data_IF_999041641554
#
_entry.id   IF_999041641554
#
_cell.length_a   1.000
_cell.length_b   1.000
_cell.length_c   1.000
_cell.angle_alpha   90.00
_cell.angle_beta   90.00
_cell.angle_gamma   90.00
#
_symmetry.space_group_name_H-M   'P 1'
#
loop_
_entity.id
_entity.type
_entity.pdbx_description
1 polymer ?
#
# COMPACT_ATOMS: atom_id res chain seq x y z
N UNK A 1 17.57 7.70 -27.84
CA UNK A 1 17.25 9.23 -26.93
C UNK A 1 15.83 9.30 -27.62
N UNK A 2 15.63 9.53 -28.52
CA UNK A 2 14.36 10.29 -29.58
C UNK A 2 13.09 9.91 -28.86
N UNK A 3 12.93 8.64 -28.98
CA UNK A 3 11.51 8.08 -28.13
C UNK A 3 11.29 8.06 -26.95
N UNK A 4 12.29 8.27 -25.91
CA UNK A 4 12.11 9.11 -24.46
C UNK A 4 11.66 10.32 -24.47
N UNK A 5 12.25 11.48 -25.13
CA UNK A 5 12.30 12.31 -25.27
C UNK A 5 10.72 13.01 -26.12
N UNK A 6 10.02 11.99 -27.32
CA UNK A 6 9.19 12.22 -27.87
C UNK A 6 7.57 11.29 -26.29
N UNK A 7 8.12 10.54 -25.60
CA UNK A 7 7.12 9.99 -24.66
C UNK A 7 6.96 11.00 -23.70
N UNK A 8 8.08 11.83 -23.28
CA UNK A 8 7.95 13.10 -21.61
C UNK A 8 7.24 14.13 -22.60
N UNK A 9 7.12 14.22 -24.06
CA UNK A 9 6.98 15.52 -24.71
C UNK A 9 5.35 15.35 -24.60
N UNK A 10 4.64 13.93 -25.07
CA UNK A 10 4.21 13.57 -25.42
C UNK A 10 2.91 13.47 -24.11
N UNK A 11 3.65 12.95 -22.60
CA UNK A 11 3.31 12.93 -21.83
C UNK A 11 2.37 14.37 -20.93
N UNK A 12 3.44 15.04 -21.02
CA UNK A 12 3.60 16.50 -20.99
C UNK A 12 2.09 17.38 -21.90
N UNK A 13 2.18 17.42 -22.94
CA UNK A 13 0.94 17.79 -23.95
C UNK A 13 -0.38 16.61 -23.25
N UNK A 14 -0.48 15.92 -22.79
CA UNK A 14 -1.73 15.25 -22.59
C UNK A 14 -2.32 15.55 -20.84
N UNK A 15 -1.44 16.02 -20.40
CA UNK A 15 -1.42 16.75 -18.91
C UNK A 15 -1.79 18.12 -19.13
N UNK A 16 -1.13 18.76 -20.00
CA UNK A 16 -2.00 20.10 -20.56
C UNK A 16 -3.16 20.17 -20.80
N UNK A 17 -3.80 19.17 -21.76
CA UNK A 17 -5.00 19.08 -22.16
C UNK A 17 -5.64 18.49 -21.36
N UNK A 18 -5.45 17.68 -20.87
CA UNK A 18 -6.65 17.31 -19.54
C UNK A 18 -6.86 18.38 -18.51
N UNK A 19 -5.69 19.62 -18.07
CA UNK A 19 -5.88 19.98 -17.42
C UNK A 19 -6.70 21.52 -17.65
N UNK A 20 -6.54 21.88 -18.95
CA UNK A 20 -7.43 22.80 -20.20
C UNK A 20 -8.79 22.71 -20.04
N UNK A 21 -9.09 20.89 -20.37
CA UNK A 21 -9.85 20.37 -20.47
C UNK A 21 -11.10 20.47 -19.07
N UNK A 22 -10.59 20.29 -18.17
CA UNK A 22 -10.93 20.68 -16.58
C UNK A 22 -11.38 21.71 -16.35
N UNK A 23 -10.46 23.37 -16.61
CA UNK A 23 -11.10 24.16 -16.58
C UNK A 23 -12.06 24.85 -17.65
N UNK A 24 -11.98 24.26 -18.61
CA UNK A 24 -13.61 24.30 -19.56
C UNK A 24 -14.59 23.58 -18.85
N UNK A 25 -14.76 22.93 -18.33
CA UNK A 25 -15.52 21.98 -17.95
C UNK A 25 -15.99 22.80 -16.96
N UNK A 26 -15.08 23.41 -16.07
CA UNK A 26 -15.71 24.58 -14.81
C UNK A 26 -15.86 25.51 -15.06
N UNK A 27 -15.54 26.31 -16.38
CA UNK A 27 -15.98 27.66 -16.19
C UNK A 27 -17.47 27.78 -17.18
N UNK A 28 -17.64 26.28 -18.14
CA UNK A 28 -18.83 26.31 -18.89
C UNK A 28 -19.91 25.76 -18.08
N UNK A 29 -20.13 25.48 -16.55
CA UNK A 29 -20.87 24.90 -15.73
C UNK A 29 -21.54 23.74 -16.13
N UNK A 30 -20.73 23.13 -16.87
CA UNK A 30 -20.76 21.54 -17.27
C UNK A 30 -20.98 20.67 -15.85
N UNK A 31 -20.25 21.02 -14.92
CA UNK A 31 -20.08 20.87 -13.62
C UNK A 31 -20.67 21.43 -13.00
N UNK A 32 -21.07 20.75 -10.80
CA UNK A 32 -22.08 21.35 -10.19
C UNK A 32 -20.76 22.73 -9.88
N UNK A 33 -21.25 23.20 -8.97
CA UNK A 33 -20.76 24.54 -8.40
C UNK A 33 -19.80 24.10 -7.41
N UNK A 34 -19.71 23.03 -6.93
CA UNK A 34 -18.89 22.75 -6.16
C UNK A 34 -17.97 21.96 -6.62
N UNK A 35 -17.80 21.57 -7.52
CA UNK A 35 -16.66 21.22 -8.80
C UNK A 35 -15.49 21.82 -8.69
N UNK A 36 -13.84 21.33 -7.89
CA UNK A 36 -12.84 22.03 -8.07
C UNK A 36 -12.04 22.53 -9.31
N UNK A 37 -11.97 23.69 -8.97
CA UNK A 37 -10.96 24.56 -9.93
C UNK A 37 -9.31 23.84 -10.27
N UNK A 38 -8.66 23.71 -11.03
CA UNK A 38 -7.49 24.04 -11.61
C UNK A 38 -7.05 24.79 -10.70
N UNK A 39 -7.42 26.08 -10.55
CA UNK A 39 -6.74 27.35 -10.18
C UNK A 39 -6.60 27.22 -8.63
N UNK A 40 -8.03 26.91 -7.82
CA UNK A 40 -8.80 26.57 -6.69
C UNK A 40 -7.59 25.78 -5.87
N UNK A 41 -7.50 24.42 -6.62
CA UNK A 41 -6.77 23.50 -6.05
C UNK A 41 -5.26 24.00 -6.25
N UNK A 42 -4.61 24.48 -7.15
CA UNK A 42 -3.63 25.47 -7.22
C UNK A 42 -3.43 26.27 -5.21
N UNK A 43 -3.90 27.15 -5.78
CA UNK A 43 -4.07 28.03 -4.52
C UNK A 43 -4.04 27.74 -3.03
N UNK A 44 -5.23 26.39 -3.10
CA UNK A 44 -5.28 25.83 -1.99
C UNK A 44 -4.10 24.97 -1.47
N UNK A 45 -3.38 23.81 -2.40
CA UNK A 45 -2.54 23.71 -1.97
C UNK A 45 -0.78 24.29 -1.77
N UNK A 46 -0.87 25.49 -2.51
CA UNK A 46 -0.04 26.29 -2.07
C UNK A 46 -0.17 26.96 -0.47
N UNK A 47 -1.11 27.07 -0.03
CA UNK A 47 -1.72 27.02 1.25
C UNK A 47 -1.67 26.19 2.43
N UNK A 48 -1.99 24.80 2.11
CA UNK A 48 -1.29 24.05 3.16
C UNK A 48 -0.08 23.63 2.79
N UNK A 49 0.34 23.71 1.88
CA UNK A 49 1.91 23.40 1.77
C UNK A 49 2.80 24.59 2.61
N UNK A 50 2.50 25.61 2.69
CA UNK A 50 2.70 27.21 2.76
C UNK A 50 3.34 26.61 4.81
N UNK A 51 2.57 26.04 5.48
CA UNK A 51 3.26 25.39 6.80
C UNK A 51 2.36 24.35 6.97
N UNK A 52 3.32 23.31 6.67
CA UNK A 52 2.72 21.80 6.50
C UNK A 52 2.80 20.98 8.22
N UNK A 53 3.92 21.46 8.55
CA UNK A 53 4.71 21.30 10.32
C UNK A 53 3.26 22.15 11.30
N UNK A 54 2.41 22.84 11.51
CA UNK A 54 1.67 23.53 12.10
C UNK A 54 1.43 22.49 12.86
N UNK A 55 1.26 22.44 14.65
CA UNK A 55 0.11 22.08 15.35
C UNK A 55 -0.28 23.61 16.72
N UNK A 56 -1.46 23.23 16.27
CA UNK A 56 -2.44 24.56 16.80
C UNK A 56 -2.88 23.66 18.24
N UNK A 57 -3.06 22.46 18.29
CA UNK A 57 -3.71 21.51 19.11
C UNK A 57 -4.30 20.18 18.71
N UNK A 58 -4.91 19.51 20.04
CA UNK A 58 -5.33 18.34 19.49
C UNK A 58 -6.22 18.34 18.51
N UNK A 59 -5.76 17.63 16.81
CA UNK A 59 -6.64 17.48 15.73
C UNK A 59 -6.47 18.70 14.65
N UNK A 60 -5.70 19.68 15.51
CA UNK A 60 -5.17 20.54 14.39
C UNK A 60 -3.73 20.58 14.20
N UNK A 61 -3.34 19.60 13.14
CA UNK A 61 -2.48 19.71 12.79
C UNK A 61 -1.91 19.78 11.34
N UNK A 62 -0.93 20.26 10.79
CA UNK A 62 -0.53 20.25 8.89
C UNK A 62 -0.36 19.26 8.73
N UNK A 63 -0.32 18.90 6.72
CA UNK A 63 -0.86 17.84 5.97
C UNK A 63 0.31 16.90 6.54
N UNK A 64 2.05 17.12 6.85
CA UNK A 64 2.84 16.31 6.76
C UNK A 64 2.40 15.55 8.19
N UNK A 65 1.94 15.75 9.32
CA UNK A 65 1.77 14.92 10.38
C UNK A 65 0.85 13.76 10.05
N UNK A 66 -0.07 14.27 9.30
CA UNK A 66 -1.35 13.40 8.66
C UNK A 66 -0.85 12.35 7.94
N UNK A 67 -0.07 12.60 6.60
CA UNK A 67 0.85 11.40 6.10
C UNK A 67 2.10 10.99 6.73
N UNK A 68 2.24 11.41 8.12
CA UNK A 68 3.52 10.62 8.44
C UNK A 68 2.78 9.90 9.27
N UNK A 69 1.56 10.14 10.02
CA UNK A 69 0.87 8.60 10.71
C UNK A 69 -0.15 7.86 10.07
N UNK A 70 0.15 8.27 8.96
CA UNK A 70 -0.80 6.70 8.06
C UNK A 70 0.65 6.47 7.30
N UNK A 71 1.92 6.45 6.98
CA UNK A 71 2.80 6.15 6.87
C UNK A 71 3.17 5.37 7.67
N UNK A 72 3.22 5.52 8.98
CA UNK A 72 3.50 4.74 10.07
C UNK A 72 2.89 3.81 10.26
N UNK A 73 1.33 3.69 10.76
CA UNK A 73 0.50 2.73 10.52
C UNK A 73 0.87 1.71 9.35
N UNK A 74 0.60 2.28 8.21
CA UNK A 74 1.36 0.80 7.38
C UNK A 74 2.34 0.51 7.01
N UNK A 75 3.38 1.31 7.58
CA UNK A 75 4.79 0.33 7.65
C UNK A 75 4.49 -0.57 8.80
N UNK A 76 4.25 -0.64 10.07
CA UNK A 76 3.73 -1.34 10.97
C UNK A 76 3.10 -2.40 10.97
N UNK A 77 1.93 -2.17 10.42
CA UNK A 77 0.65 -3.24 10.17
C UNK A 77 1.40 -4.11 9.06
N UNK A 78 2.16 -3.24 8.03
CA UNK A 78 2.61 -4.40 6.65
C UNK A 78 4.07 -5.21 7.31
N UNK A 79 4.50 -4.37 8.38
CA UNK A 79 5.54 -5.61 9.07
C UNK A 79 5.32 -6.41 9.37
N UNK A 80 4.32 -6.14 10.68
CA UNK A 80 3.28 -7.52 11.04
C UNK A 80 3.05 -8.50 10.46
N UNK A 81 2.27 -8.47 8.98
CA UNK A 81 1.80 -9.32 7.98
C UNK A 81 3.05 -10.37 7.58
N UNK A 82 4.25 -9.22 7.33
CA UNK A 82 5.54 -9.82 6.93
C UNK A 82 5.92 -11.01 7.77
N UNK A 83 6.16 -10.24 8.73
CA UNK A 83 6.70 -11.28 10.36
C UNK A 83 6.16 -12.36 10.09
N UNK A 84 4.73 -12.13 9.91
CA UNK A 84 3.63 -13.81 10.13
C UNK A 84 3.58 -14.53 8.60
N UNK A 85 3.03 -13.80 7.65
CA UNK A 85 2.90 -14.39 6.32
C UNK A 85 4.45 -14.72 5.52
N UNK A 86 5.36 -14.47 5.84
CA UNK A 86 6.40 -15.04 4.89
C UNK A 86 6.29 -16.56 5.77
N UNK A 87 6.98 -17.07 6.99
CA UNK A 87 7.17 -18.18 7.86
C UNK A 87 6.39 -18.73 7.32
N UNK A 88 4.96 -18.39 7.54
CA UNK A 88 3.63 -19.22 7.31
C UNK A 88 3.38 -19.52 6.00
N UNK A 89 4.02 -18.71 4.61
CA UNK A 89 3.80 -19.27 3.75
C UNK A 89 5.39 -20.22 3.48
N UNK A 90 6.58 -20.35 3.95
CA UNK A 90 7.24 -20.94 3.70
C UNK A 90 6.63 -22.54 4.05
N UNK A 91 6.14 -22.46 5.05
CA UNK A 91 5.68 -23.87 6.50
C UNK A 91 4.72 -24.41 4.82
N UNK A 92 3.92 -23.80 4.75
CA UNK A 92 2.64 -24.44 4.02
C UNK A 92 3.31 -24.73 2.29
N UNK A 93 3.87 -23.51 1.89
CA UNK A 93 4.90 -24.17 0.56
C UNK A 93 5.81 -25.60 0.67
N UNK A 94 6.34 -25.94 1.85
CA UNK A 94 7.01 -27.32 1.74
C UNK A 94 5.79 -28.12 2.42
N UNK A 95 5.20 -28.06 3.33
CA UNK A 95 4.37 -29.45 4.46
C UNK A 95 3.17 -29.33 3.47
N UNK A 96 2.95 -29.99 2.28
CA UNK A 96 1.55 -30.50 1.60
C UNK A 96 0.32 -30.50 2.55
N UNK A 97 -0.06 -31.52 3.62
CA UNK A 97 -0.88 -32.13 4.32
C UNK A 97 -1.07 -30.72 4.92
N UNK A 98 -0.56 -29.74 5.28
CA UNK A 98 -1.03 -28.79 6.26
C UNK A 98 -1.46 -27.37 4.88
N UNK A 99 -0.76 -27.00 3.91
CA UNK A 99 -1.55 -26.47 2.99
C UNK A 99 -2.56 -26.81 3.01
N UNK A 100 -3.46 -28.27 2.07
CA UNK A 100 -4.30 -28.88 1.74
C UNK A 100 -5.24 -28.63 3.02
N UNK A 101 -4.98 -28.56 4.18
CA UNK A 101 -5.74 -28.41 5.33
C UNK A 101 -6.24 -26.95 5.57
N UNK A 102 -5.38 -25.69 5.61
CA UNK A 102 -5.99 -24.78 5.54
C UNK A 102 -6.16 -24.14 3.77
N UNK A 103 -5.96 -24.04 2.95
CA UNK A 103 -6.58 -23.90 1.24
C UNK A 103 -7.78 -23.41 1.68
N UNK A 104 -9.31 -24.53 2.31
CA UNK A 104 -10.03 -24.04 2.04
C UNK A 104 -10.23 -22.92 2.86
N UNK A 105 -10.03 -22.60 3.97
CA UNK A 105 -9.76 -21.38 4.72
C UNK A 105 -9.36 -20.06 4.51
N UNK A 106 -8.50 -20.54 3.83
CA UNK A 106 -7.59 -19.05 3.00
C UNK A 106 -8.30 -18.74 1.56
N UNK A 107 -9.19 -20.03 0.89
CA UNK A 107 -10.27 -19.38 -0.16
C UNK A 107 -11.00 -18.70 -0.10
N UNK A 108 -11.98 -18.93 1.30
CA UNK A 108 -12.84 -18.34 1.61
C UNK A 108 -12.73 -17.22 2.42
N UNK A 109 -11.24 -16.89 3.05
CA UNK A 109 -11.19 -15.69 3.91
C UNK A 109 -10.29 -14.40 2.52
N UNK A 110 -9.79 -14.57 2.08
CA UNK A 110 -8.86 -14.16 0.91
C UNK A 110 -9.90 -12.63 -0.03
N UNK A 111 -10.84 -13.34 0.00
CA UNK A 111 -11.86 -12.14 -0.89
C UNK A 111 -12.70 -11.66 0.06
N UNK A 112 -12.63 -11.30 0.98
CA UNK A 112 -13.28 -10.97 2.21
C UNK A 112 -12.49 -9.34 2.01
N UNK A 113 -13.03 -8.14 2.23
CA UNK A 113 -12.57 -6.89 2.11
C UNK A 113 -11.92 -6.53 3.79
N UNK A 114 -10.66 -6.45 3.75
CA UNK A 114 -9.91 -6.14 4.89
C UNK A 114 -10.91 -4.83 6.23
N UNK A 115 -11.60 -4.15 4.93
CA UNK A 115 -12.32 -3.00 5.66
C UNK A 115 -13.83 -3.38 6.22
N UNK A 116 -14.33 -4.50 5.67
CA UNK A 116 -15.44 -5.56 6.58
C UNK A 116 -14.68 -5.65 7.88
N UNK A 117 -13.65 -6.17 7.76
CA UNK A 117 -13.52 -6.68 9.69
C UNK A 117 -13.30 -4.95 10.46
N UNK A 118 -13.26 -3.82 10.16
CA UNK A 118 -13.19 -2.72 10.80
C UNK A 118 -14.24 -2.79 11.68
N UNK A 119 -15.61 -2.81 12.04
CA UNK A 119 -16.24 -2.65 13.28
C UNK A 119 -15.73 -4.39 14.11
N UNK A 120 -16.06 -4.82 13.37
CA UNK A 120 -15.12 -6.43 14.50
C UNK A 120 -13.15 -5.27 15.25
N UNK A 121 -12.99 -4.99 14.56
CA UNK A 121 -11.71 -4.91 15.34
C UNK A 121 -11.88 -3.90 15.97
N UNK A 122 -12.53 -2.39 15.80
CA UNK A 122 -12.72 -1.38 16.84
C UNK A 122 -13.89 -1.96 18.10
N UNK A 123 -14.53 -3.28 18.02
CA UNK A 123 -15.32 -4.08 19.22
C UNK A 123 -14.55 -4.85 19.63
N UNK A 124 -13.47 -5.62 19.70
CA UNK A 124 -12.50 -6.19 19.91
C UNK A 124 -11.00 -5.74 20.57
N UNK A 125 -10.65 -4.66 19.90
CA UNK A 125 -9.21 -4.08 20.42
C UNK A 125 -9.50 -2.27 20.86
N UNK A 126 -11.08 -1.54 21.07
CA UNK A 126 -11.52 -0.58 21.73
C UNK A 126 -10.34 0.60 21.63
N UNK A 127 -9.59 0.42 20.02
CA UNK A 127 -8.67 1.32 20.23
C UNK A 127 -8.86 1.81 18.79
N UNK A 128 -8.99 3.17 17.60
CA UNK A 128 -9.07 3.17 16.73
C UNK A 128 -7.62 3.02 16.02
N UNK A 129 -6.17 3.40 16.74
CA UNK A 129 -5.28 2.87 16.07
C UNK A 129 -4.70 1.68 15.81
N UNK A 130 -5.03 0.98 17.10
CA UNK A 130 -5.00 -0.33 16.65
C UNK A 130 -6.13 -1.21 15.92
N UNK A 131 -6.95 -0.67 15.80
CA UNK A 131 -7.70 -0.95 15.27
C UNK A 131 -7.49 -0.78 12.91
N UNK A 132 -6.86 0.22 12.81
CA UNK A 132 -6.30 0.29 11.75
C UNK A 132 -4.74 -0.24 11.39
N UNK A 133 -4.31 -0.54 12.20
CA UNK A 133 -2.91 -1.04 12.20
C UNK A 133 -3.83 -2.85 11.76
N UNK A 134 -4.76 -3.14 12.65
CA UNK A 134 -5.07 -4.61 12.54
C UNK A 134 -5.56 -4.43 10.93
N UNK A 135 -6.79 -4.07 10.60
CA UNK A 135 -6.91 -3.91 8.81
C UNK A 135 -5.94 -3.60 7.68
N UNK A 136 -4.64 -3.03 8.46
CA UNK A 136 -3.88 -3.15 7.72
C UNK A 136 -2.90 -4.44 7.58
N UNK A 137 -2.81 -5.28 8.43
CA UNK A 137 -2.27 -6.45 9.21
C UNK A 137 -3.10 -7.49 7.98
N UNK A 138 -4.41 -7.24 8.37
CA UNK A 138 -5.01 -8.19 7.24
C UNK A 138 -5.22 -7.94 5.59
N UNK A 139 -4.96 -6.97 5.29
CA UNK A 139 -4.85 -6.50 3.85
C UNK A 139 -3.45 -6.89 3.01
N UNK A 140 -2.06 -6.91 3.85
CA UNK A 140 -1.23 -7.25 3.60
C UNK A 140 -0.69 -8.86 3.91
N UNK A 141 -1.62 -9.46 4.68
CA UNK A 141 -1.64 -11.14 5.08
C UNK A 141 -1.59 -12.11 3.74
N UNK A 142 -2.45 -11.87 3.14
CA UNK A 142 -2.98 -13.08 1.93
C UNK A 142 -2.12 -12.26 1.01
N UNK A 143 -1.78 -11.26 0.32
CA UNK A 143 -0.59 -11.30 -1.04
C UNK A 143 0.55 -11.55 -0.30
N UNK A 144 1.20 -11.50 0.91
CA UNK A 144 2.38 -12.00 0.80
C UNK A 144 2.74 -13.46 1.35
N UNK A 145 1.41 -14.01 1.56
CA UNK A 145 1.60 -15.27 2.38
C UNK A 145 1.12 -16.34 0.58
N UNK A 146 0.54 -15.55 -0.22
CA UNK A 146 -0.03 -16.75 -1.23
C UNK A 146 1.42 -16.32 -2.06
N UNK A 147 1.66 -15.56 -2.18
CA UNK A 147 2.91 -15.29 -3.47
C UNK A 147 4.13 -15.78 -2.79
N UNK A 148 4.29 -16.20 -1.18
CA UNK A 148 5.11 -16.74 -1.23
C UNK A 148 5.27 -18.23 -0.96
N UNK A 149 3.81 -18.40 -0.48
CA UNK A 149 3.49 -20.13 -0.99
C UNK A 149 4.03 -20.85 -2.61
N UNK A 150 3.98 -19.75 -2.97
CA UNK A 150 3.25 -19.75 -4.91
C UNK A 150 5.60 -19.83 -5.31
N UNK A 151 6.42 -18.85 -4.33
CA UNK A 151 7.58 -18.82 -4.65
C UNK A 151 8.19 -20.08 -4.45
N UNK A 152 7.72 -20.91 -2.92
CA UNK A 152 8.07 -21.93 -2.35
C UNK A 152 8.21 -23.03 -3.17
N UNK A 153 6.53 -23.22 -4.11
CA UNK A 153 6.57 -24.04 -4.59
C UNK A 153 7.44 -24.29 -5.87
N UNK A 154 8.07 -23.18 -6.33
CA UNK A 154 8.72 -22.81 -7.83
C UNK A 154 10.16 -23.07 -7.98
N UNK A 155 10.33 -22.96 -6.52
CA UNK A 155 12.04 -23.44 -6.35
C UNK A 155 12.13 -25.02 -7.04
N UNK A 156 13.09 -24.19 -8.04
CA UNK A 156 13.51 -25.55 -9.29
C UNK A 156 14.41 -27.05 -8.24
N UNK A 157 13.42 -28.17 -8.92
CA UNK A 157 14.09 -29.09 -8.49
C UNK A 157 15.24 -29.52 -7.89
N UNK A 158 16.44 -29.13 -8.71
CA UNK A 158 17.79 -29.15 -8.69
C UNK A 158 18.50 -28.87 -7.32
N UNK A 159 17.53 -27.38 -7.08
CA UNK A 159 18.35 -26.87 -5.68
C UNK A 159 17.84 -28.48 -4.48
N UNK A 160 16.07 -28.45 -4.53
CA UNK A 160 15.59 -29.13 -3.21
C UNK A 160 16.89 -31.14 -3.59
N UNK A 161 17.17 -31.47 -4.39
CA UNK A 161 17.92 -32.69 -4.72
C UNK A 161 19.32 -32.29 -4.08
N UNK A 162 20.21 -31.33 -4.59
CA UNK A 162 21.08 -30.66 -4.06
C UNK A 162 21.07 -30.90 -2.36
N UNK A 163 20.20 -29.82 -1.81
CA UNK A 163 20.29 -29.81 -0.31
C UNK A 163 20.31 -31.37 0.17
N UNK A 164 19.56 -32.20 -0.35
CA UNK A 164 19.40 -33.43 0.45
C UNK A 164 20.23 -34.51 0.07
N UNK A 165 21.30 -34.41 -1.00
CA UNK A 165 22.54 -34.92 -1.33
C UNK A 165 23.31 -34.78 -0.74
N UNK A 166 23.50 -33.51 -0.05
CA UNK A 166 24.48 -33.05 0.48
C UNK A 166 24.48 -33.19 2.38
N UNK A 167 22.85 -34.23 2.64
CA UNK A 167 22.47 -33.79 4.00
C UNK A 167 22.71 -32.55 4.51
N UNK A 168 22.24 -31.92 4.00
CA UNK A 168 22.52 -30.19 4.82
C UNK A 168 21.15 -30.30 5.06
N UNK A 169 21.52 -29.37 7.16
CA UNK A 169 20.67 -29.56 7.73
C UNK A 169 19.37 -28.38 7.47
N UNK A 170 18.49 -28.48 8.13
CA UNK A 170 16.96 -27.97 7.08
C UNK A 170 17.13 -25.67 7.03
N UNK A 171 17.66 -26.15 8.70
CA UNK A 171 17.98 -24.21 8.62
C UNK A 171 19.31 -23.72 7.38
N UNK A 172 20.05 -24.43 7.46
CA UNK A 172 21.01 -24.07 6.87
C UNK A 172 20.24 -24.14 5.24
N UNK A 173 19.72 -25.02 4.82
CA UNK A 173 18.99 -25.18 3.57
C UNK A 173 17.74 -24.34 3.13
N UNK A 174 16.98 -23.61 4.24
CA UNK A 174 15.90 -22.93 4.07
C UNK A 174 17.33 -21.33 4.00
N UNK A 175 18.23 -21.25 4.92
CA UNK A 175 19.04 -19.70 4.64
C UNK A 175 19.87 -19.48 3.68
N UNK A 176 20.15 -20.80 3.26
CA UNK A 176 21.67 -20.71 2.21
C UNK A 176 20.96 -20.70 0.49
N UNK A 177 19.70 -21.58 -0.02
CA UNK A 177 19.44 -22.02 -0.87
C UNK A 177 17.37 -21.34 -1.29
N UNK A 178 17.02 -21.72 0.36
CA UNK A 178 15.52 -21.46 -0.33
C UNK A 178 15.30 -20.23 -0.09
N UNK A 179 15.30 -19.73 0.81
CA UNK A 179 15.44 -18.08 1.02
C UNK A 179 15.90 -17.44 -0.16
N UNK A 180 17.01 -17.45 -0.59
CA UNK A 180 17.90 -16.93 -1.83
C UNK A 180 17.08 -17.01 -3.14
N UNK A 181 16.37 -18.45 -3.05
CA UNK A 181 15.70 -18.94 -4.54
C UNK A 181 14.42 -18.28 -4.77
N UNK A 182 13.81 -17.93 -3.19
CA UNK A 182 12.71 -17.30 -3.27
C UNK A 182 12.13 -16.00 -3.38
N UNK A 183 13.56 -15.40 -2.90
CA UNK A 183 13.47 -13.90 -2.48
C UNK A 183 13.05 -12.74 -3.69
N UNK A 184 13.06 -13.16 -5.02
CA UNK A 184 12.74 -12.33 -5.64
C UNK A 184 10.79 -12.45 -5.98
N UNK A 185 10.61 -13.45 -6.06
CA UNK A 185 8.62 -13.73 -5.48
C UNK A 185 7.88 -13.43 -4.05
N UNK A 186 9.17 -12.97 -3.32
CA UNK A 186 9.09 -12.14 -1.68
C UNK A 186 8.64 -11.10 -2.17
N UNK A 187 9.87 -10.22 -2.75
CA UNK A 187 9.78 -8.86 -2.33
C UNK A 187 8.36 -8.63 -3.98
N UNK A 188 8.61 -8.97 -4.58
CA UNK A 188 6.88 -8.66 -5.70
C UNK A 188 6.06 -8.78 -4.75
N UNK A 189 5.72 -9.88 -3.54
CA UNK A 189 4.44 -10.02 -2.91
C UNK A 189 4.55 -8.92 -2.13
N UNK A 190 5.94 -8.48 -1.19
CA UNK A 190 6.32 -7.21 -0.44
C UNK A 190 5.60 -6.01 -1.30
N UNK A 191 6.02 -5.85 -2.14
CA UNK A 191 5.65 -4.28 -3.47
C UNK A 191 3.87 -4.59 -3.52
N UNK A 192 3.53 -5.54 -3.97
CA UNK A 192 2.12 -5.51 -4.17
C UNK A 192 1.15 -5.38 -2.88
N UNK A 193 1.52 -5.98 -1.88
CA UNK A 193 1.09 -6.15 -0.67
C UNK A 193 0.95 -4.52 0.23
N UNK A 194 2.18 -3.66 -0.10
CA UNK A 194 2.42 -2.36 0.28
C UNK A 194 1.69 -1.33 -0.51
N UNK A 195 1.31 -1.59 -1.32
CA UNK A 195 0.28 -0.33 -2.45
C UNK A 195 -0.83 -0.81 -2.01
N UNK A 196 -1.28 -2.18 -1.74
CA UNK A 196 -2.71 -2.44 -1.19
C UNK A 196 -3.20 -1.79 -0.21
N UNK A 197 -2.42 -2.39 0.96
CA UNK A 197 -2.00 -1.55 2.32
C UNK A 197 -1.86 -0.27 2.42
N UNK A 198 -1.54 0.79 1.43
CA UNK A 198 -1.48 2.38 1.30
C UNK A 198 -3.14 2.76 1.18
N UNK A 199 -3.64 2.43 -0.18
CA UNK A 199 -4.85 2.16 -0.39
C UNK A 199 -5.70 2.17 0.62
N UNK A 200 -5.88 0.87 1.50
CA UNK A 200 -6.67 0.65 2.35
C UNK A 200 -6.62 1.27 3.48
N UNK A 201 -5.57 1.64 4.12
CA UNK A 201 -5.68 2.45 5.44
C UNK A 201 -6.32 4.20 5.05
N UNK A 202 -5.73 4.37 4.13
CA UNK A 202 -7.05 5.88 3.48
C UNK A 202 -8.81 5.78 3.75
N UNK A 203 -9.12 4.42 3.29
CA UNK A 203 -10.12 4.49 3.82
C UNK A 203 -10.82 4.08 5.45
N UNK A 204 -9.66 3.25 5.97
CA UNK A 204 -10.02 2.97 7.25
C UNK A 204 -10.03 4.28 7.98
N UNK A 205 -8.66 5.15 7.41
CA UNK A 205 -8.26 6.70 8.90
C UNK A 205 -10.13 7.46 8.58
N UNK A 206 -10.56 7.10 7.15
CA UNK A 206 -11.85 7.97 6.86
C UNK A 206 -12.87 7.26 7.88
N UNK A 207 -13.13 6.15 8.25
CA UNK A 207 -14.38 5.49 8.94
C UNK A 207 -13.67 5.91 10.73
N UNK A 208 -12.58 5.51 10.92
CA UNK A 208 -12.40 5.27 12.29
C UNK A 208 -12.21 6.41 13.22
N UNK A 209 -11.46 8.01 12.08
CA UNK A 209 -11.45 9.09 12.83
C UNK A 209 -9.87 9.22 13.51
N UNK A 210 -9.65 10.34 13.81
CA UNK A 210 -8.12 10.32 14.84
C UNK A 210 -7.36 10.89 13.81
N UNK A 211 -6.40 10.47 13.63
CA UNK A 211 -5.45 11.55 12.71
C UNK A 211 -4.96 11.09 11.41
N UNK A 212 -4.09 11.04 10.05
CA UNK A 212 -3.92 10.37 9.21
C UNK A 212 -4.63 11.32 7.97
N UNK A 213 -3.94 10.80 6.92
CA UNK A 213 -4.35 11.53 5.36
C UNK A 213 -6.14 11.08 5.25
N UNK A 214 -6.39 10.23 5.48
CA UNK A 214 -7.38 9.45 5.17
C UNK A 214 -8.74 10.50 5.86
N UNK A 215 -8.09 10.62 6.98
CA UNK A 215 -9.00 11.57 8.30
C UNK A 215 -8.93 12.79 8.18
N UNK A 216 -8.04 13.45 7.18
CA UNK A 216 -8.11 14.92 6.63
C UNK A 216 -8.81 14.93 5.71
N UNK A 217 -8.48 13.72 4.57
CA UNK A 217 -9.74 14.05 3.30
C UNK A 217 -11.14 13.93 3.93
N UNK A 218 -11.79 13.12 4.98
CA UNK A 218 -13.47 12.74 5.70
C UNK A 218 -13.05 14.48 6.38
N UNK A 219 -12.38 15.16 6.96
CA UNK A 219 -12.49 16.31 7.37
C UNK A 219 -13.33 17.17 6.01
N UNK A 220 -12.07 17.43 5.22
CA UNK A 220 -12.24 18.65 4.11
C UNK A 220 -13.81 18.23 3.57
N UNK A 221 -14.09 17.17 2.99
CA UNK A 221 -15.44 16.49 2.61
C UNK A 221 -16.60 17.15 3.49
N UNK A 222 -16.05 16.94 4.82
CA UNK A 222 -17.50 17.41 5.77
C UNK A 222 -17.07 18.97 5.72
N UNK A 223 -16.46 19.68 5.29
CA UNK A 223 -16.12 21.02 5.46
C UNK A 223 -16.41 21.42 3.91
N UNK A 224 -16.61 20.83 2.96
CA UNK A 224 -16.89 21.00 1.60
C UNK A 224 -15.93 21.93 0.93
N UNK A 225 -14.54 21.56 1.61
CA UNK A 225 -12.71 21.92 0.75
C UNK A 225 -12.67 21.00 -0.46
N UNK A 226 -13.06 20.95 -1.21
CA UNK A 226 -13.44 19.89 -2.51
C UNK A 226 -11.53 20.15 -2.89
N UNK A 227 -11.16 21.22 -2.87
CA UNK A 227 -10.60 21.82 -3.69
C UNK A 227 -9.10 21.53 -2.53
N UNK A 228 -9.18 21.17 -1.00
CA UNK A 228 -8.31 20.53 -0.55
C UNK A 228 -8.33 18.89 -0.47
N UNK A 229 -9.62 18.89 -0.69
CA UNK A 229 -9.53 17.28 -1.51
C UNK A 229 -8.37 16.25 -2.14
N UNK A 230 -8.68 17.24 -3.46
CA UNK A 230 -7.60 17.06 -4.69
C UNK A 230 -6.76 17.21 -4.09
N UNK A 231 -5.93 18.26 -3.48
CA UNK A 231 -4.61 18.40 -2.84
C UNK A 231 -4.47 16.91 -2.37
N UNK A 232 -4.96 16.35 -1.37
CA UNK A 232 -4.83 15.56 -0.50
C UNK A 232 -4.64 14.22 -1.23
N UNK A 233 -5.35 13.77 -2.44
CA UNK A 233 -5.59 13.16 -2.98
C UNK A 233 -3.95 13.20 -3.79
N UNK A 234 -3.52 14.57 -4.51
CA UNK A 234 -2.54 14.41 -5.18
C UNK A 234 -1.28 13.45 -4.19
N UNK A 235 -1.39 13.93 -3.12
CA UNK A 235 -0.51 14.10 -2.24
C UNK A 235 -0.40 12.59 -1.93
N UNK A 236 -1.54 11.83 -1.57
CA UNK A 236 -1.55 10.09 -1.44
C UNK A 236 -0.90 9.68 -2.74
N UNK A 237 -1.05 10.06 -3.84
CA UNK A 237 -0.76 9.22 -4.77
C UNK A 237 0.77 9.51 -5.18
N UNK A 238 1.61 10.81 -4.58
CA UNK A 238 3.18 10.98 -4.79
C UNK A 238 3.42 10.00 -4.17
N UNK A 239 2.80 9.82 -2.61
CA UNK A 239 3.33 9.11 -1.53
C UNK A 239 4.05 7.35 -2.17
N UNK A 240 2.01 6.98 -2.37
CA UNK A 240 2.43 5.84 -2.77
C UNK A 240 3.36 5.63 -4.09
N UNK A 241 3.93 6.67 -4.74
CA UNK A 241 4.76 6.46 -5.57
C UNK A 241 5.92 6.16 -5.14
N UNK A 242 6.42 7.03 -4.20
CA UNK A 242 7.44 6.83 -3.80
C UNK A 242 7.94 5.59 -2.80
N UNK A 243 6.45 5.18 -2.20
CA UNK A 243 7.00 3.81 -1.83
C UNK A 243 7.07 2.15 -2.58
N UNK A 244 6.31 2.70 -3.74
CA UNK A 244 6.62 1.31 -4.71
C UNK A 244 7.71 1.75 -5.46
N UNK A 245 8.48 3.30 -5.56
CA UNK A 245 9.57 2.81 -6.14
C UNK A 245 10.73 2.43 -5.06
N UNK A 246 10.88 2.84 -4.10
CA UNK A 246 11.32 2.36 -2.70
C UNK A 246 11.63 1.06 -2.77
N UNK A 247 10.66 -0.12 -2.68
CA UNK A 247 10.26 -1.26 -3.18
C UNK A 247 11.15 -1.90 -4.34
N UNK A 248 10.43 -1.31 -5.41
CA UNK A 248 10.91 -1.71 -6.79
C UNK A 248 12.74 -1.11 -6.79
N UNK A 249 13.26 -0.38 -5.97
CA UNK A 249 14.56 -0.42 -5.77
C UNK A 249 15.42 -1.78 -5.66
N UNK A 250 14.83 -2.18 -4.17
CA UNK A 250 15.08 -3.42 -3.21
C UNK A 250 15.07 -4.51 -4.07
N UNK A 251 13.79 -4.86 -5.33
CA UNK A 251 14.23 -5.87 -6.22
C UNK A 251 14.76 -6.00 -7.50
N UNK A 252 15.64 -4.80 -7.42
CA UNK A 252 16.41 -4.57 -8.69
C UNK A 252 17.98 -4.75 -8.15
N UNK A 253 18.21 -4.98 -6.93
CA UNK A 253 19.33 -5.27 -6.12
C UNK A 253 19.13 -6.93 -5.85
N UNK A 254 17.94 -7.65 -5.83
CA UNK A 254 17.78 -8.92 -5.79
C UNK A 254 17.90 -9.81 -7.33
N UNK A 255 17.65 -9.32 -8.05
CA UNK A 255 17.59 -9.57 -9.59
C UNK A 255 18.73 -10.29 -9.40
N UNK A 256 19.13 -11.62 -9.53
CA UNK A 256 20.44 -12.15 -9.91
C UNK A 256 19.96 -12.63 -11.53
N UNK A 257 20.60 -11.58 -12.35
CA UNK A 257 20.81 -12.24 -14.02
C UNK A 257 21.41 -13.16 -13.99
#
# INVERSE_FOLDING_TARGET
MTDRIKAVITGVILLVLFVLGWQAAVSTNLLSQLAPSPGGVWTRGVEILSDPFYRDGPGSVGIFWHLLTSLRRVLFGFLIAAVIAIPLGFLLGRVKVLRWALDPLIQILRPVSPLAWLPIGLALLLDAERTAVFVIVLSALWPILINTIDAVLHIHPTYLKLTYTLGTPLWLAISRVWLPATLPGIITALRLSLSTSWLVIIVAEMLVGGQGIGFFVWNMWNRLDIDAIVVAIVLIGLTGLILDHLIGALQKTVRYD
#
